data_IF_428423611031
#
_entry.id   IF_428423611031
#
_cell.length_a   1.000
_cell.length_b   1.000
_cell.length_c   1.000
_cell.angle_alpha   90.00
_cell.angle_beta   90.00
_cell.angle_gamma   90.00
#
_symmetry.space_group_name_H-M   'P 1'
#
loop_
_entity.id
_entity.type
_entity.pdbx_description
1 polymer ?
#
# COMPACT_ATOMS: atom_id res chain seq x y z
N UNK A 1 -4.65 -9.23 3.09
CA UNK A 1 -4.12 -7.99 4.08
C UNK A 1 -2.61 -8.37 4.64
N UNK A 2 -1.36 -7.87 4.41
CA UNK A 2 -0.46 -8.32 5.63
C UNK A 2 -0.39 -8.36 6.92
N UNK A 3 -2.02 -7.53 7.70
CA UNK A 3 -2.21 -7.90 8.78
C UNK A 3 -2.84 -9.04 9.38
N UNK A 4 -3.40 -9.75 8.44
CA UNK A 4 -3.76 -10.96 8.80
C UNK A 4 -3.22 -12.02 8.50
N UNK A 5 -1.80 -11.66 7.60
CA UNK A 5 -0.85 -12.84 7.17
C UNK A 5 0.25 -12.93 8.65
N UNK A 6 0.67 -11.96 9.28
CA UNK A 6 1.75 -12.10 10.33
C UNK A 6 0.90 -12.97 11.41
N UNK A 7 -0.19 -12.54 12.09
CA UNK A 7 -0.91 -13.64 13.16
C UNK A 7 -1.25 -15.14 12.76
N UNK A 8 -1.39 -15.42 11.62
CA UNK A 8 -1.13 -16.56 11.04
C UNK A 8 -0.17 -17.53 10.85
N UNK A 9 0.67 -16.79 10.14
CA UNK A 9 2.36 -17.27 10.15
C UNK A 9 2.55 -17.72 11.74
N UNK A 10 2.93 -16.82 12.76
CA UNK A 10 3.30 -16.96 14.19
C UNK A 10 2.32 -18.49 14.80
N UNK A 11 1.00 -18.20 14.32
CA UNK A 11 -0.17 -19.53 14.77
C UNK A 11 0.69 -20.77 14.61
N UNK A 12 1.17 -20.92 13.01
CA UNK A 12 2.18 -22.02 12.43
C UNK A 12 3.26 -22.64 13.12
N UNK A 13 4.03 -21.82 14.01
CA UNK A 13 4.96 -21.61 15.07
C UNK A 13 4.50 -22.19 16.36
N UNK A 14 3.51 -21.61 16.98
CA UNK A 14 2.92 -21.68 18.18
C UNK A 14 2.20 -22.34 18.86
N UNK A 15 1.48 -22.78 17.84
CA UNK A 15 0.33 -23.63 17.83
C UNK A 15 -1.25 -22.91 18.32
N UNK A 16 -2.15 -23.40 18.70
CA UNK A 16 -3.51 -23.07 19.16
C UNK A 16 -3.74 -21.94 19.98
N UNK A 17 -2.80 -21.36 19.92
CA UNK A 17 -2.51 -19.87 20.78
C UNK A 17 -3.67 -18.47 20.63
N UNK A 18 -4.02 -17.67 21.38
CA UNK A 18 -4.89 -16.60 21.27
C UNK A 18 -3.89 -16.22 20.04
N UNK A 19 -4.25 -15.30 18.91
CA UNK A 19 -4.15 -14.41 17.95
C UNK A 19 -2.93 -13.06 18.49
N UNK A 20 -1.99 -13.26 18.24
CA UNK A 20 -1.06 -12.65 18.83
C UNK A 20 -1.30 -11.12 18.32
N UNK A 21 -0.53 -10.14 18.79
CA UNK A 21 -0.78 -8.91 18.41
C UNK A 21 0.33 -8.71 17.23
N UNK A 22 0.23 -7.72 16.26
CA UNK A 22 1.61 -7.49 15.70
C UNK A 22 2.91 -7.04 16.20
N UNK A 23 3.05 -6.34 17.29
CA UNK A 23 3.92 -5.86 18.19
C UNK A 23 4.19 -7.05 18.70
N UNK A 24 3.57 -8.06 19.49
CA UNK A 24 4.09 -9.89 20.05
C UNK A 24 4.89 -9.69 18.52
N UNK A 25 4.20 -10.69 17.57
CA UNK A 25 4.89 -10.75 16.57
C UNK A 25 6.83 -10.57 16.52
N UNK A 26 6.48 -8.97 15.96
CA UNK A 26 7.93 -8.27 15.81
C UNK A 26 9.01 -8.42 16.80
N UNK A 27 8.13 -8.39 18.44
CA UNK A 27 9.03 -8.47 19.00
C UNK A 27 10.15 -9.74 19.31
N UNK A 28 9.02 -10.97 19.33
CA UNK A 28 9.28 -12.06 19.17
C UNK A 28 10.51 -12.58 17.84
N UNK A 29 10.20 -11.95 16.63
CA UNK A 29 10.88 -12.04 15.72
C UNK A 29 12.06 -11.29 15.22
N UNK A 30 12.13 -10.27 16.23
CA UNK A 30 12.81 -9.11 16.35
C UNK A 30 14.25 -9.84 17.05
N UNK A 31 13.99 -10.30 18.59
CA UNK A 31 14.54 -10.75 19.17
C UNK A 31 15.43 -12.13 18.00
N UNK A 32 15.30 -12.75 17.28
CA UNK A 32 15.49 -13.71 16.77
C UNK A 32 16.40 -13.33 15.46
N UNK A 33 16.20 -11.62 14.94
CA UNK A 33 16.37 -11.23 13.63
C UNK A 33 16.09 -11.75 12.20
N UNK A 34 14.63 -12.04 12.34
CA UNK A 34 14.12 -12.87 11.27
C UNK A 34 12.93 -12.47 11.24
N UNK A 35 12.63 -11.12 11.68
CA UNK A 35 11.20 -10.63 11.32
C UNK A 35 10.91 -10.04 9.87
N UNK A 36 11.62 -9.40 9.35
CA UNK A 36 11.55 -9.05 7.87
C UNK A 36 11.79 -10.10 7.00
N UNK A 37 12.82 -11.14 7.45
CA UNK A 37 12.90 -12.11 6.48
C UNK A 37 11.73 -13.40 6.71
N UNK A 38 10.97 -13.68 7.54
CA UNK A 38 9.48 -14.05 7.83
C UNK A 38 8.36 -13.15 7.11
N UNK A 39 8.26 -11.61 6.99
CA UNK A 39 7.43 -11.53 5.80
C UNK A 39 7.92 -11.18 4.53
N UNK A 40 8.86 -10.72 4.34
CA UNK A 40 9.28 -11.41 3.25
C UNK A 40 8.99 -12.80 2.13
N UNK A 41 9.83 -13.69 3.09
CA UNK A 41 9.12 -15.56 2.51
C UNK A 41 7.59 -15.37 2.48
N UNK A 42 6.79 -14.68 3.42
CA UNK A 42 5.70 -14.94 2.81
C UNK A 42 4.73 -13.94 1.81
N UNK A 43 5.62 -13.10 1.42
CA UNK A 43 5.34 -12.58 0.56
C UNK A 43 5.45 -12.97 -0.64
N UNK A 44 6.55 -13.80 -0.69
CA UNK A 44 6.84 -14.28 -2.25
C UNK A 44 7.20 -15.89 -2.13
N UNK A 45 6.89 -16.68 -1.26
CA UNK A 45 6.58 -18.65 -1.56
C UNK A 45 5.52 -18.64 -2.23
N UNK A 46 4.38 -17.68 -2.56
CA UNK A 46 3.35 -18.06 -2.99
C UNK A 46 2.94 -17.07 -3.96
N UNK A 47 4.10 -16.22 -4.65
CA UNK A 47 3.92 -15.39 -5.41
C UNK A 47 3.82 -16.36 -6.99
N UNK A 48 2.43 -15.70 -7.75
CA UNK A 48 2.39 -16.43 -8.96
C UNK A 48 3.15 -15.93 -10.19
N UNK A 49 3.39 -16.68 -11.10
CA UNK A 49 3.77 -15.67 -12.66
C UNK A 49 2.78 -14.54 -12.85
N UNK A 50 3.48 -13.52 -13.52
CA UNK A 50 3.20 -12.34 -14.08
C UNK A 50 1.74 -12.43 -14.89
N UNK A 51 0.78 -11.75 -14.65
CA UNK A 51 -0.41 -11.59 -15.58
C UNK A 51 -1.37 -10.27 -15.95
N UNK A 52 -0.46 -9.77 -16.72
CA UNK A 52 -1.19 -8.07 -17.53
C UNK A 52 -2.37 -7.93 -17.46
N UNK A 53 -3.43 -9.13 -17.02
CA UNK A 53 -5.22 -8.89 -16.61
C UNK A 53 -5.23 -8.97 -15.10
N UNK A 54 -4.33 -9.01 -14.32
CA UNK A 54 -4.55 -8.29 -13.17
C UNK A 54 -4.82 -6.96 -12.89
N UNK A 55 -5.31 -6.08 -11.40
CA UNK A 55 -5.31 -5.46 -10.96
C UNK A 55 -4.01 -4.53 -11.54
N UNK A 56 -2.44 -5.03 -10.71
CA UNK A 56 -1.22 -5.04 -11.24
C UNK A 56 -0.92 -4.36 -12.79
N UNK A 57 -1.46 -5.49 -13.37
CA UNK A 57 -0.84 -5.62 -14.48
C UNK A 57 -1.24 -4.19 -15.32
N UNK A 58 -2.63 -3.82 -15.43
CA UNK A 58 -3.38 -2.80 -15.77
C UNK A 58 -2.98 -1.29 -15.00
N UNK A 59 -2.53 -1.26 -14.22
CA UNK A 59 -1.83 -0.22 -13.41
C UNK A 59 -0.96 -0.21 -13.82
N UNK A 60 -0.02 -1.10 -13.84
CA UNK A 60 1.59 -1.01 -14.88
C UNK A 60 1.08 -0.36 -16.22
N UNK A 61 0.45 -0.95 -17.05
CA UNK A 61 -0.07 -0.43 -18.60
C UNK A 61 -0.51 1.01 -17.95
N UNK A 62 -0.96 1.44 -17.56
CA UNK A 62 -1.58 3.12 -17.25
C UNK A 62 -0.18 3.69 -16.86
N UNK A 63 0.70 3.37 -15.83
CA UNK A 63 1.76 3.90 -15.71
C UNK A 63 2.75 4.09 -16.87
N UNK A 64 2.82 2.26 -18.06
CA UNK A 64 3.48 2.82 -19.23
C UNK A 64 2.82 3.92 -19.81
N UNK A 65 1.61 3.99 -20.18
CA UNK A 65 0.74 5.32 -20.99
C UNK A 65 1.38 6.55 -20.59
N UNK A 66 1.68 6.67 -19.22
CA UNK A 66 2.03 7.89 -18.54
C UNK A 66 3.27 8.21 -18.14
N UNK A 67 4.34 7.12 -19.02
CA UNK A 67 5.76 7.30 -18.72
C UNK A 67 6.65 8.84 -18.71
N UNK A 68 5.30 9.33 -19.87
CA UNK A 68 5.75 10.93 -20.11
C UNK A 68 6.02 11.83 -19.43
N UNK A 69 4.54 11.73 -18.39
CA UNK A 69 3.59 12.72 -17.66
C UNK A 69 4.75 12.94 -16.36
N UNK A 70 5.74 13.97 -15.73
CA UNK A 70 5.81 13.99 -14.65
C UNK A 70 5.56 14.43 -13.55
N UNK A 71 3.85 14.68 -13.68
CA UNK A 71 2.92 14.54 -12.30
C UNK A 71 2.74 13.47 -12.44
N UNK A 72 2.90 12.56 -12.83
CA UNK A 72 2.31 11.10 -12.42
C UNK A 72 2.94 10.31 -11.26
N UNK A 73 2.90 9.85 -10.43
CA UNK A 73 3.17 9.29 -9.16
C UNK A 73 2.28 8.23 -9.01
N UNK A 74 3.37 7.10 -8.25
CA UNK A 74 2.36 5.99 -8.27
C UNK A 74 2.97 6.34 -6.39
N UNK A 75 2.02 5.89 -5.52
CA UNK A 75 1.81 5.58 -4.19
C UNK A 75 1.76 4.60 -3.60
N UNK A 76 2.45 3.88 -2.56
CA UNK A 76 1.85 2.13 -2.89
C UNK A 76 2.51 1.98 -0.97
N UNK A 77 0.73 1.78 -0.75
CA UNK A 77 1.24 0.98 1.06
C UNK A 77 1.41 -0.42 1.33
N UNK A 78 1.23 -0.89 -0.05
CA UNK A 78 2.33 -2.41 0.46
C UNK A 78 3.60 -2.11 0.71
N UNK A 79 4.14 -3.55 0.78
CA UNK A 79 5.96 -3.63 0.69
C UNK A 79 6.62 -4.50 -0.17
N UNK A 80 5.61 -5.12 -0.91
CA UNK A 80 5.98 -6.16 -2.26
C UNK A 80 6.49 -4.93 -3.01
N UNK A 81 7.23 -5.60 -4.07
CA UNK A 81 8.07 -5.07 -5.39
C UNK A 81 6.89 -5.62 -6.68
N UNK A 82 5.71 -6.40 -6.18
CA UNK A 82 4.85 -6.97 -7.29
C UNK A 82 4.59 -6.18 -8.52
N UNK A 83 4.25 -4.41 -8.21
CA UNK A 83 4.28 -4.01 -9.42
C UNK A 83 5.43 -3.39 -9.95
N UNK A 84 6.39 -3.30 -9.42
CA UNK A 84 8.02 -3.25 -10.00
C UNK A 84 8.44 -4.22 -10.87
N UNK A 85 8.10 -5.48 -10.52
CA UNK A 85 8.03 -6.50 -11.31
C UNK A 85 7.35 -6.53 -12.64
N UNK A 86 6.21 -6.06 -12.26
CA UNK A 86 5.12 -5.62 -13.87
C UNK A 86 5.60 -4.41 -14.81
N UNK A 87 5.73 -3.37 -14.12
CA UNK A 87 6.82 -2.46 -14.68
C UNK A 87 7.98 -2.91 -15.43
N UNK A 88 8.88 -3.74 -14.90
CA UNK A 88 10.25 -4.22 -15.55
C UNK A 88 9.98 -4.95 -16.71
N UNK A 89 8.80 -6.00 -16.85
CA UNK A 89 8.71 -6.92 -17.46
C UNK A 89 7.89 -5.76 -18.77
N UNK A 90 7.40 -4.69 -18.48
CA UNK A 90 6.99 -3.38 -19.77
C UNK A 90 8.08 -3.16 -19.70
N UNK A 91 9.14 -2.94 -19.76
CA UNK A 91 10.05 -2.48 -19.61
C UNK A 91 10.21 -0.69 -19.65
N UNK A 92 9.35 -0.66 -18.41
CA UNK A 92 8.94 1.29 -17.85
C UNK A 92 10.10 1.05 -16.89
N UNK A 93 10.80 2.09 -16.92
CA UNK A 93 11.76 2.65 -15.43
C UNK A 93 11.01 3.38 -14.91
N UNK A 94 11.72 2.32 -13.59
CA UNK A 94 11.34 2.74 -12.48
C UNK A 94 12.14 2.87 -11.57
N UNK A 95 11.55 4.05 -10.51
CA UNK A 95 12.52 4.35 -9.42
C UNK A 95 11.50 4.08 -7.93
N UNK A 96 12.21 2.90 -6.77
CA UNK A 96 11.02 2.83 -5.89
C UNK A 96 11.91 3.40 -4.67
N UNK A 97 11.11 4.52 -4.23
CA UNK A 97 11.67 5.38 -2.94
C UNK A 97 11.18 4.97 -1.43
N UNK A 98 11.52 4.75 -0.51
CA UNK A 98 11.52 4.09 0.44
C UNK A 98 12.05 4.96 1.67
N UNK A 99 11.54 5.11 2.50
CA UNK A 99 12.38 5.63 3.81
C UNK A 99 13.11 4.52 5.02
N UNK A 100 14.43 4.71 5.12
CA UNK A 100 14.68 3.99 5.95
C UNK A 100 15.21 4.75 6.78
N UNK A 101 15.07 4.25 8.20
CA UNK A 101 14.84 4.69 9.81
C UNK A 101 16.48 4.62 10.24
N UNK A 102 17.43 5.33 9.75
CA UNK A 102 18.74 5.52 9.65
C UNK A 102 18.55 6.67 11.31
N UNK A 103 18.79 6.31 12.04
CA UNK A 103 18.63 6.88 13.47
C UNK A 103 20.07 7.37 13.49
N UNK A 104 20.39 8.57 13.52
CA UNK A 104 21.79 9.00 13.42
C UNK A 104 21.56 9.28 15.04
N UNK A 105 22.60 10.00 15.60
CA UNK A 105 23.48 9.75 17.14
C UNK A 105 22.60 11.42 17.58
N UNK A 106 21.99 12.29 16.74
CA UNK A 106 20.85 13.51 17.03
C UNK A 106 19.81 13.38 16.64
N UNK A 107 19.12 11.88 16.12
CA UNK A 107 17.89 11.89 16.54
C UNK A 107 17.38 12.17 15.01
N UNK A 108 17.79 12.51 14.21
CA UNK A 108 17.10 12.97 12.33
C UNK A 108 17.12 11.74 11.76
N UNK A 109 15.97 11.56 10.99
CA UNK A 109 15.43 10.13 10.10
C UNK A 109 16.34 10.76 8.95
N UNK A 110 16.42 10.33 8.34
CA UNK A 110 16.83 10.14 6.73
C UNK A 110 16.14 9.46 5.42
N UNK A 111 16.06 10.18 4.58
CA UNK A 111 15.13 9.15 3.42
C UNK A 111 16.07 8.92 2.42
N UNK A 112 16.76 7.40 2.20
CA UNK A 112 17.50 7.20 1.11
C UNK A 112 16.50 6.95 0.20
N UNK A 113 16.75 7.04 -1.33
CA UNK A 113 16.41 6.57 -2.13
C UNK A 113 16.87 5.46 -3.13
N UNK A 114 16.42 4.32 -2.90
CA UNK A 114 16.56 3.30 -3.67
C UNK A 114 16.29 2.81 -5.07
N UNK A 115 16.73 3.21 -6.13
CA UNK A 115 16.60 2.73 -7.31
C UNK A 115 16.79 1.56 -7.88
N UNK A 116 15.62 0.64 -7.91
CA UNK A 116 15.67 -0.74 -8.67
C UNK A 116 16.10 -0.43 -10.04
N UNK A 117 15.89 0.44 -11.10
CA UNK A 117 15.79 0.38 -12.51
C UNK A 117 15.93 1.83 -12.83
N UNK A 118 17.08 2.39 -13.47
CA UNK A 118 17.52 3.87 -14.24
C UNK A 118 17.62 5.19 -12.84
N UNK A 119 17.72 5.89 -13.39
CA UNK A 119 18.27 7.35 -12.64
C UNK A 119 17.11 7.96 -12.23
N UNK A 120 17.06 8.46 -10.85
CA UNK A 120 15.82 9.20 -10.07
C UNK A 120 15.03 9.93 -11.04
N UNK A 121 15.52 11.04 -11.84
CA UNK A 121 15.85 12.05 -12.43
C UNK A 121 14.74 11.54 -14.21
N UNK A 122 14.62 10.15 -14.06
CA UNK A 122 14.21 9.45 -15.42
C UNK A 122 13.24 8.33 -15.70
N UNK A 123 13.10 8.09 -14.06
CA UNK A 123 12.53 7.04 -13.92
C UNK A 123 11.08 7.35 -13.25
N UNK A 124 9.72 6.67 -13.44
CA UNK A 124 8.63 6.39 -12.95
C UNK A 124 9.86 6.25 -11.19
N UNK A 125 8.32 7.49 -10.56
CA UNK A 125 8.71 7.29 -8.85
C UNK A 125 7.55 6.52 -8.32
N UNK A 126 7.77 5.16 -7.33
CA UNK A 126 7.02 4.93 -6.94
C UNK A 126 7.03 5.00 -5.24
N UNK A 127 6.45 5.40 -4.62
CA UNK A 127 6.78 5.90 -3.67
C UNK A 127 6.06 5.01 -2.10
N UNK A 128 7.05 3.99 -1.39
CA UNK A 128 6.20 3.15 -0.78
C UNK A 128 6.39 3.32 0.89
N UNK A 129 5.24 4.30 1.52
CA UNK A 129 5.43 5.64 2.46
C UNK A 129 5.50 4.29 4.20
N UNK A 130 4.71 3.02 3.12
CA UNK A 130 5.38 1.81 4.90
C UNK A 130 6.07 1.53 5.04
N UNK A 131 7.36 1.49 4.00
CA UNK A 131 8.74 0.42 4.03
C UNK A 131 8.16 -0.50 2.82
N UNK A 132 9.47 -0.84 2.43
CA UNK A 132 9.98 -1.67 1.07
C UNK A 132 10.63 -3.12 1.67
N UNK A 133 10.13 -4.27 0.78
CA UNK A 133 10.96 -5.38 1.12
C UNK A 133 10.84 -5.97 -0.61
N UNK A 134 12.13 -5.49 -1.22
CA UNK A 134 12.02 -6.26 -3.09
C UNK A 134 12.07 -7.63 -2.89
N UNK A 135 12.48 -8.54 -3.65
CA UNK A 135 12.07 -10.03 -3.84
C UNK A 135 13.35 -10.06 -3.94
N UNK A 136 14.65 -9.57 -4.31
CA UNK A 136 15.71 -10.28 -4.31
C UNK A 136 16.21 -9.44 -3.52
N UNK A 137 16.28 -9.10 -2.28
CA UNK A 137 16.85 -8.72 -1.41
C UNK A 137 17.46 -9.91 -0.18
N UNK A 138 18.89 -9.41 -0.10
CA UNK A 138 19.18 -10.50 0.67
C UNK A 138 19.10 -10.48 2.32
N UNK A 139 19.47 -11.59 3.11
CA UNK A 139 18.82 -11.54 4.14
C UNK A 139 19.24 -10.86 5.01
N UNK A 140 20.63 -10.42 5.28
CA UNK A 140 21.19 -9.22 5.79
C UNK A 140 20.75 -7.80 5.37
N UNK A 141 20.42 -7.68 4.40
CA UNK A 141 19.66 -6.10 3.71
C UNK A 141 18.78 -5.87 4.38
N UNK A 142 17.59 -7.20 4.37
CA UNK A 142 16.16 -7.34 4.98
C UNK A 142 15.95 -6.77 6.11
N UNK A 143 17.45 -7.34 6.86
CA UNK A 143 17.59 -7.04 8.71
C UNK A 143 18.43 -6.17 8.89
N UNK A 144 18.73 -5.26 8.46
CA UNK A 144 19.73 -4.22 8.38
C UNK A 144 18.80 -2.70 7.73
N UNK A 145 18.55 -2.82 6.78
CA UNK A 145 17.99 -2.07 5.54
C UNK A 145 16.46 -1.54 5.99
N UNK A 146 16.04 -2.82 5.80
CA UNK A 146 14.26 -3.20 5.24
C UNK A 146 13.76 -3.46 6.18
N UNK A 147 14.16 -3.68 7.32
CA UNK A 147 13.66 -4.09 8.52
C UNK A 147 12.81 -2.87 9.50
N UNK A 148 14.03 -1.73 9.09
CA UNK A 148 13.73 -0.96 9.88
C UNK A 148 12.78 0.27 8.96
N UNK A 149 12.51 0.46 7.78
CA UNK A 149 11.86 0.74 7.06
C UNK A 149 10.05 0.48 7.34
N UNK A 150 9.85 -0.94 7.69
CA UNK A 150 8.52 -1.51 7.81
C UNK A 150 7.94 -0.77 9.23
N UNK A 151 6.70 -0.01 8.84
CA UNK A 151 5.74 0.35 9.40
C UNK A 151 4.38 -0.24 9.16
N UNK A 152 4.39 -1.58 10.72
CA UNK A 152 3.39 -2.67 10.36
C UNK A 152 2.63 -2.08 12.29
N UNK A 153 3.39 -1.78 13.39
CA UNK A 153 3.05 -2.09 14.41
C UNK A 153 2.54 -0.56 14.67
N UNK A 154 1.48 -0.61 15.69
CA UNK A 154 0.79 0.78 16.46
C UNK A 154 1.75 1.26 16.73
N UNK A 155 3.12 1.17 17.33
CA UNK A 155 4.59 2.04 17.55
C UNK A 155 5.05 2.85 16.78
N UNK A 156 4.91 1.42 15.36
CA UNK A 156 5.79 2.38 14.35
C UNK A 156 4.55 3.04 13.54
N UNK A 157 3.75 3.13 13.38
CA UNK A 157 2.26 4.13 12.99
C UNK A 157 2.67 5.54 14.11
N UNK A 158 2.61 5.27 15.29
CA UNK A 158 3.05 6.12 16.21
C UNK A 158 4.27 7.42 16.20
N UNK A 159 5.51 6.45 15.59
CA UNK A 159 6.79 6.97 15.55
C UNK A 159 6.78 7.76 13.97
N UNK A 160 5.89 7.54 13.03
CA UNK A 160 5.55 7.90 11.89
C UNK A 160 4.85 9.04 11.83
N UNK A 161 3.64 9.58 12.58
CA UNK A 161 2.66 10.45 12.66
C UNK A 161 3.58 10.99 13.45
N UNK A 162 3.71 11.00 14.60
CA UNK A 162 4.42 12.02 15.71
C UNK A 162 5.23 12.60 14.93
N UNK A 163 6.18 12.37 13.55
CA UNK A 163 7.03 13.52 13.10
C UNK A 163 6.18 14.20 11.80
N UNK A 164 5.55 14.92 12.18
CA UNK A 164 4.90 15.48 10.75
C UNK A 164 5.90 16.15 9.37
N UNK A 165 6.99 16.17 9.65
CA UNK A 165 8.07 16.09 8.57
C UNK A 165 8.78 14.99 7.94
N UNK A 166 7.99 14.19 8.45
CA UNK A 166 9.01 12.62 8.12
C UNK A 166 8.58 12.81 6.36
N UNK A 167 9.44 12.60 5.55
CA UNK A 167 9.33 11.95 4.47
C UNK A 167 8.20 11.28 4.20
N UNK A 168 7.54 10.26 4.40
CA UNK A 168 6.35 9.66 4.18
C UNK A 168 5.01 10.67 4.12
N UNK A 169 5.16 11.33 5.34
CA UNK A 169 3.62 12.31 5.81
C UNK A 169 3.90 13.17 4.82
N UNK A 170 5.43 14.10 4.62
CA UNK A 170 5.13 14.79 3.47
C UNK A 170 5.29 14.88 2.31
N UNK A 171 5.70 13.59 1.58
CA UNK A 171 5.15 12.55 0.57
C UNK A 171 3.79 12.71 0.26
N UNK A 172 2.66 11.80 1.25
CA UNK A 172 1.92 12.13 1.32
C UNK A 172 0.91 13.58 1.43
N UNK A 173 0.93 14.23 2.21
CA UNK A 173 0.41 15.55 1.96
C UNK A 173 0.57 16.35 0.23
N UNK A 174 1.66 16.29 0.01
CA UNK A 174 2.42 16.93 -0.95
C UNK A 174 0.74 15.98 -2.42
N UNK A 175 1.02 15.29 -2.28
CA UNK A 175 0.27 14.20 -3.02
C UNK A 175 -1.21 14.45 -3.16
N UNK A 176 -1.58 14.37 -1.68
CA UNK A 176 -2.90 14.98 -1.74
C UNK A 176 -3.57 16.18 -1.85
N UNK A 177 -2.58 17.17 -2.07
CA UNK A 177 -3.04 18.71 -1.80
C UNK A 177 -2.67 18.85 -3.46
N UNK A 178 -1.52 18.70 -3.77
CA UNK A 178 -1.02 19.05 -5.55
C UNK A 178 -2.12 18.60 -6.61
N UNK A 179 -2.36 16.73 -6.34
CA UNK A 179 -2.83 16.20 -7.13
C UNK A 179 -4.22 15.51 -6.99
N UNK A 180 -4.90 15.04 -8.10
CA UNK A 180 -5.80 13.93 -8.11
C UNK A 180 -5.73 12.60 -7.88
N UNK A 181 -5.80 11.85 -7.03
CA UNK A 181 -5.21 10.50 -6.57
C UNK A 181 -6.64 9.70 -6.93
N UNK A 182 -6.06 8.50 -7.71
CA UNK A 182 -6.98 7.36 -7.32
C UNK A 182 -6.55 5.98 -6.67
N UNK A 183 -7.24 6.02 -5.57
CA UNK A 183 -7.14 5.02 -4.25
C UNK A 183 -7.56 3.46 -5.31
N UNK A 184 -6.66 2.72 -5.42
CA UNK A 184 -7.12 1.01 -5.82
C UNK A 184 -6.31 0.48 -4.72
N UNK A 185 -6.96 -1.05 -3.99
CA UNK A 185 -7.43 -1.87 -3.46
C UNK A 185 -7.05 -1.24 -1.91
N UNK A 186 -7.54 0.42 -1.63
CA UNK A 186 -7.17 0.94 -0.52
C UNK A 186 -8.54 0.72 0.12
N UNK A 187 -8.59 0.47 1.56
CA UNK A 187 -10.42 0.55 2.16
C UNK A 187 -10.27 2.08 2.72
N UNK A 188 -9.46 2.54 2.95
CA UNK A 188 -9.21 3.80 3.44
C UNK A 188 -9.63 3.95 5.30
N UNK A 189 -9.68 2.68 5.74
CA UNK A 189 -9.85 2.45 7.16
C UNK A 189 -8.75 3.22 8.07
N UNK A 190 -7.69 3.23 7.63
CA UNK A 190 -6.67 3.86 8.23
C UNK A 190 -6.87 5.20 8.84
N UNK A 191 -6.71 5.57 10.14
CA UNK A 191 -7.24 6.93 10.62
C UNK A 191 -6.17 7.80 10.25
N UNK A 192 -4.94 7.09 10.31
CA UNK A 192 -4.20 8.18 9.61
C UNK A 192 -4.02 8.83 8.28
N UNK A 193 -4.25 7.72 7.29
CA UNK A 193 -4.04 8.03 6.02
C UNK A 193 -5.55 9.10 5.77
N UNK A 194 -7.03 8.84 6.62
CA UNK A 194 -8.11 9.78 6.50
C UNK A 194 -7.62 11.15 7.26
N UNK A 195 -6.87 11.12 8.27
CA UNK A 195 -6.45 12.50 8.94
C UNK A 195 -5.47 13.39 7.72
N UNK A 196 -4.77 12.66 7.45
CA UNK A 196 -3.59 13.66 6.18
C UNK A 196 -5.22 14.05 4.97
N UNK A 197 -6.10 12.94 4.01
CA UNK A 197 -7.13 13.60 3.34
C UNK A 197 -7.78 14.69 4.29
N UNK A 198 -8.06 14.80 4.94
CA UNK A 198 -8.60 15.50 5.86
C UNK A 198 -8.31 17.05 6.15
N UNK A 199 -6.76 17.05 5.91
CA UNK A 199 -6.43 18.23 6.42
C UNK A 199 -5.69 18.87 5.20
N UNK A 200 -5.81 18.14 3.96
CA UNK A 200 -5.94 18.26 2.49
C UNK A 200 -6.89 18.57 1.75
N UNK A 201 -8.14 18.44 2.56
CA UNK A 201 -9.52 18.48 1.49
C UNK A 201 -9.91 19.81 1.75
N UNK A 202 -10.20 20.19 0.42
CA UNK A 202 -10.69 21.49 -0.47
C UNK A 202 -12.41 21.35 -0.06
N UNK A 203 -13.29 22.46 -0.23
CA UNK A 203 -14.60 22.31 -0.36
C UNK A 203 -15.17 21.53 -1.44
N UNK A 204 -13.97 21.41 -2.47
CA UNK A 204 -14.84 20.08 -3.81
C UNK A 204 -14.05 18.97 -3.41
N UNK A 205 -14.38 17.62 -3.22
CA UNK A 205 -13.91 16.57 -3.57
C UNK A 205 -13.06 16.22 -4.71
N UNK A 206 -11.67 16.04 -4.58
CA UNK A 206 -10.27 15.98 -5.95
C UNK A 206 -10.25 14.36 -6.27
N UNK A 207 -10.26 13.69 -5.20
CA UNK A 207 -10.13 12.23 -5.10
C UNK A 207 -11.02 11.36 -5.31
N UNK A 208 -10.32 10.10 -6.01
CA UNK A 208 -11.63 8.96 -6.09
C UNK A 208 -10.85 7.71 -5.68
N UNK A 209 -11.63 6.83 -5.17
CA UNK A 209 -10.84 5.41 -4.50
C UNK A 209 -12.90 4.81 -5.46
N UNK A 210 -12.19 3.01 -5.48
CA UNK A 210 -12.70 2.21 -6.34
C UNK A 210 -13.51 1.24 -4.95
N UNK A 211 -14.86 1.17 -4.84
CA UNK A 211 -15.21 0.49 -3.75
C UNK A 211 -16.42 -0.38 -4.20
N UNK A 212 -16.20 -1.89 -3.86
CA UNK A 212 -17.27 -2.81 -3.91
C UNK A 212 -18.59 -2.67 -3.39
N UNK A 213 -19.85 -2.84 -4.30
CA UNK A 213 -21.08 -2.37 -4.14
C UNK A 213 -21.05 -3.70 -2.64
N UNK A 214 -20.41 -5.01 -2.56
CA UNK A 214 -20.25 -6.56 -2.23
C UNK A 214 -19.32 -6.49 -1.10
N UNK A 215 -19.81 -6.89 0.31
CA UNK A 215 -18.67 -7.20 1.22
C UNK A 215 -19.37 -8.35 2.31
N UNK A 216 -18.54 -9.12 2.50
CA UNK A 216 -18.29 -10.62 3.34
C UNK A 216 -18.91 -9.78 4.69
N UNK A 217 -19.69 -10.91 4.85
CA UNK A 217 -20.32 -11.12 6.67
C UNK A 217 -20.36 -12.20 6.81
N UNK A 218 -19.82 -11.99 7.90
CA UNK A 218 -19.44 -13.49 9.09
C UNK A 218 -20.19 -13.30 10.20
N UNK A 219 -21.23 -14.68 10.07
CA UNK A 219 -22.10 -14.91 11.17
C UNK A 219 -21.62 -15.42 12.42
N UNK A 220 -22.23 -15.70 13.68
CA UNK A 220 -21.75 -15.79 14.89
C UNK A 220 -21.09 -17.32 14.76
N UNK A 221 -21.46 -18.27 13.69
CA UNK A 221 -21.05 -19.84 13.67
C UNK A 221 -19.66 -19.91 12.52
N UNK A 222 -19.22 -18.90 12.44
CA UNK A 222 -17.87 -18.72 11.60
C UNK A 222 -18.51 -18.58 9.63
N UNK A 223 -19.82 -19.00 9.20
CA UNK A 223 -20.00 -18.87 8.25
C UNK A 223 -20.16 -17.80 7.61
N UNK A 224 -19.33 -17.20 6.58
CA UNK A 224 -18.65 -16.07 5.67
C UNK A 224 -20.08 -15.78 4.04
N UNK A 225 -20.57 -15.00 4.44
CA UNK A 225 -21.72 -14.42 3.32
C UNK A 225 -21.40 -13.58 2.54
N UNK A 226 -21.69 -13.43 1.15
CA UNK A 226 -21.28 -11.76 0.61
C UNK A 226 -22.70 -11.28 0.39
N UNK A 227 -23.08 -10.23 0.77
CA UNK A 227 -23.90 -9.52 0.89
C UNK A 227 -23.95 -8.06 0.13
N UNK A 228 -24.32 -7.56 -1.00
CA UNK A 228 -25.20 -6.58 -1.45
C UNK A 228 -25.43 -5.52 0.00
N UNK A 229 -24.67 -4.01 -0.73
CA UNK A 229 -24.90 -2.59 0.09
C UNK A 229 -26.28 -2.03 -0.43
N UNK A 230 -26.85 -1.37 0.76
CA UNK A 230 -28.31 -0.72 -0.30
C UNK A 230 -28.23 0.13 -0.38
N UNK A 231 -28.85 0.99 -1.26
CA UNK A 231 -28.68 2.24 -1.81
C UNK A 231 -28.38 2.94 -0.60
N UNK A 232 -28.90 3.36 0.69
CA UNK A 232 -28.86 3.50 1.62
C UNK A 232 -27.24 3.80 2.21
N UNK A 233 -26.84 2.03 2.15
CA UNK A 233 -25.48 1.97 2.80
C UNK A 233 -24.78 2.96 1.66
N UNK A 234 -24.72 2.74 0.41
CA UNK A 234 -23.44 2.95 -0.16
C UNK A 234 -24.26 5.07 -0.65
N UNK A 235 -25.02 5.88 -0.20
CA UNK A 235 -25.50 6.92 -0.16
C UNK A 235 -24.69 7.44 1.62
N UNK A 236 -24.43 6.93 2.33
CA UNK A 236 -24.05 6.74 3.31
C UNK A 236 -22.64 6.79 3.72
N UNK A 237 -21.87 5.79 2.90
CA UNK A 237 -20.60 5.96 2.55
C UNK A 237 -20.10 6.99 1.71
N UNK A 238 -20.36 6.95 0.86
CA UNK A 238 -20.19 8.51 -0.31
C UNK A 238 -20.41 9.60 0.59
N UNK A 239 -21.33 10.09 1.21
CA UNK A 239 -21.54 11.45 2.29
C UNK A 239 -20.55 11.38 2.79
N UNK A 240 -19.97 9.73 3.61
CA UNK A 240 -18.73 10.07 4.65
C UNK A 240 -17.39 10.16 3.98
N UNK A 241 -17.13 9.91 2.72
CA UNK A 241 -15.69 10.09 1.74
C UNK A 241 -15.59 11.11 1.23
N UNK A 242 -17.12 12.00 1.04
CA UNK A 242 -17.28 12.93 0.28
C UNK A 242 -16.65 14.14 1.17
N UNK A 243 -16.84 14.25 2.23
CA UNK A 243 -16.13 14.89 3.58
C UNK A 243 -14.80 15.31 3.96
N UNK A 244 -13.84 14.15 3.27
CA UNK A 244 -12.57 13.91 3.25
C UNK A 244 -12.24 14.06 1.73
N UNK A 245 -12.73 14.51 0.84
CA UNK A 245 -12.32 15.05 -0.52
C UNK A 245 -12.68 14.05 -1.74
N UNK A 246 -13.00 12.62 -1.01
CA UNK A 246 -13.24 11.66 -1.89
C UNK A 246 -14.70 11.47 -2.67
N UNK A 247 -14.78 10.72 -3.98
CA UNK A 247 -15.82 10.29 -4.81
C UNK A 247 -15.67 9.22 -4.79
N UNK A 248 -16.68 7.84 -4.37
CA UNK A 248 -16.52 6.83 -4.84
C UNK A 248 -16.95 6.45 -6.13
N UNK A 249 -16.12 5.55 -6.56
CA UNK A 249 -16.36 4.76 -7.41
C UNK A 249 -17.06 3.05 -7.58
N UNK A 250 -18.26 2.94 -7.88
CA UNK A 250 -18.86 1.75 -7.54
C UNK A 250 -18.28 0.67 -8.73
N UNK A 251 -17.86 -0.41 -8.20
CA UNK A 251 -18.02 -1.50 -8.83
C UNK A 251 -18.34 -3.03 -8.09
N UNK A 252 -19.26 -3.43 -8.73
CA UNK A 252 -20.09 -4.80 -8.42
C UNK A 252 -19.38 -5.77 -7.50
N UNK A 253 -17.95 -5.90 -7.97
CA UNK A 253 -17.02 -6.63 -7.14
C UNK A 253 -15.38 -6.85 -7.19
N UNK A 254 -14.75 -6.68 -6.81
CA UNK A 254 -13.44 -6.12 -6.86
C UNK A 254 -12.90 -7.14 -7.98
N UNK A 255 -13.19 -7.74 -8.61
CA UNK A 255 -12.61 -8.70 -9.71
C UNK A 255 -13.14 -8.03 -11.05
N UNK A 256 -13.72 -6.78 -10.77
CA UNK A 256 -14.57 -5.89 -12.17
C UNK A 256 -13.23 -4.88 -12.24
N UNK A 257 -12.53 -4.35 -11.20
CA UNK A 257 -11.07 -3.35 -11.24
C UNK A 257 -10.49 -3.52 -12.80
N UNK A 258 -10.00 -4.80 -12.63
CA UNK A 258 -9.05 -5.29 -13.86
C UNK A 258 -9.47 -4.46 -15.24
N UNK A 259 -10.70 -4.81 -15.51
CA UNK A 259 -11.78 -4.59 -16.72
C UNK A 259 -11.69 -3.08 -16.49
N UNK A 260 -12.43 -3.01 -15.52
CA UNK A 260 -12.71 -1.36 -15.14
C UNK A 260 -11.09 0.06 -15.48
N UNK A 261 -10.16 -1.17 -15.19
CA UNK A 261 -8.79 -0.19 -15.59
C UNK A 261 -8.10 -0.14 -16.61
N UNK A 262 -8.72 -1.65 -17.30
CA UNK A 262 -8.38 -1.61 -18.33
C UNK A 262 -9.41 -0.88 -19.59
N UNK A 263 -10.62 -0.41 -19.11
CA UNK A 263 -11.50 0.22 -19.79
C UNK A 263 -10.58 2.10 -19.95
N UNK A 264 -10.23 2.15 -18.88
CA UNK A 264 -9.54 3.64 -17.94
C UNK A 264 -8.42 3.70 -19.44
N UNK A 265 -7.65 2.53 -19.19
CA UNK A 265 -6.50 2.41 -19.92
C UNK A 265 -6.29 2.49 -21.91
N UNK A 266 -7.81 2.17 -22.11
CA UNK A 266 -7.93 2.34 -23.93
C UNK A 266 -8.57 3.82 -24.07
N UNK A 267 -8.90 4.41 -23.31
CA UNK A 267 -9.45 5.81 -22.99
C UNK A 267 -8.71 7.11 -23.20
N UNK A 268 -7.13 6.55 -22.42
CA UNK A 268 -6.30 7.79 -22.61
C UNK A 268 -5.72 7.56 -23.96
N UNK A 269 -5.35 8.61 -24.89
CA UNK A 269 -5.04 8.90 -26.19
C UNK A 269 -3.73 9.52 -25.80
#
# INVERSE_FOLDING_TARGET
SIFWMIPRLFLKKLGEVALPTAQLCKDIWASEKTFAWQIHKSLYDAAQDLNLNTELGEIAQLAQRCQGDRNFRILSYNYDDFLEQYLDFLNVRCCSMFTTKIRYSNGRDSADFYGMNGQPNQSLRLYHVHGFLPKVATRDQLDTLHMRSICLTEADYNMLYNQPYSWPIASQLSFFRENTCLFIGCSLSDPNIRRLLEITAYNLPKHYAIFSMTYKSTDAHGSTTTKQLTSKDRLQIENHFYRIGINILWVKDYREIPVWLHNLNQSIV
#
